data_IF_344033472813
#
_entry.id   IF_344033472813
#
_cell.length_a   1.000
_cell.length_b   1.000
_cell.length_c   1.000
_cell.angle_alpha   90.00
_cell.angle_beta   90.00
_cell.angle_gamma   90.00
#
_symmetry.space_group_name_H-M   'P 1'
#
loop_
_entity.id
_entity.type
_entity.pdbx_description
1 polymer ?
#
# COMPACT_ATOMS: atom_id res chain seq x y z
N UNK A 1 13.31 -11.35 10.05
CA UNK A 1 13.20 -10.22 9.35
C UNK A 1 12.54 -10.76 8.04
N UNK A 2 12.46 -11.52 7.21
CA UNK A 2 12.26 -11.88 6.08
C UNK A 2 10.39 -12.50 5.93
N UNK A 3 9.70 -13.18 7.57
CA UNK A 3 8.36 -13.54 7.82
C UNK A 3 7.60 -12.17 7.74
N UNK A 4 8.32 -10.83 8.95
CA UNK A 4 7.92 -9.85 9.13
C UNK A 4 7.59 -8.88 8.14
N UNK A 5 8.61 -8.99 6.70
CA UNK A 5 8.24 -8.26 5.44
C UNK A 5 7.05 -8.58 5.06
N UNK A 6 7.02 -10.36 4.55
CA UNK A 6 6.05 -11.29 4.21
C UNK A 6 4.87 -10.30 4.52
N UNK A 7 4.38 -10.31 5.69
CA UNK A 7 2.81 -10.46 6.63
C UNK A 7 2.85 -8.67 6.15
N UNK A 8 3.81 -7.90 6.44
CA UNK A 8 3.52 -6.57 6.34
C UNK A 8 2.92 -6.21 4.83
N UNK A 9 3.65 -6.75 3.80
CA UNK A 9 3.51 -6.77 2.16
C UNK A 9 1.80 -7.30 2.21
N UNK A 10 1.47 -8.22 2.83
CA UNK A 10 0.46 -8.77 2.42
C UNK A 10 -0.90 -8.19 2.99
N UNK A 11 -0.26 -7.96 4.42
CA UNK A 11 -1.40 -6.60 5.28
C UNK A 11 -1.92 -5.33 4.03
N UNK A 12 -0.56 -4.88 3.60
CA UNK A 12 -0.73 -3.90 2.81
C UNK A 12 -1.42 -4.12 0.94
N UNK A 13 -1.33 -5.14 0.46
CA UNK A 13 -2.02 -5.43 -0.46
C UNK A 13 -2.79 -6.28 -0.47
N UNK A 14 -3.71 -6.58 0.46
CA UNK A 14 -5.02 -7.34 0.93
C UNK A 14 -6.09 -6.08 0.40
N UNK A 15 -6.93 -6.33 -0.50
CA UNK A 15 -8.69 -5.90 -0.69
C UNK A 15 -9.25 -5.84 0.44
N UNK A 16 -8.86 -7.01 1.04
CA UNK A 16 -10.04 -7.79 2.02
C UNK A 16 -10.07 -7.30 3.48
N UNK A 17 -10.86 -6.66 4.42
CA UNK A 17 -10.63 -6.54 5.84
C UNK A 17 -9.95 -7.80 6.37
N UNK A 18 -9.81 -8.90 6.18
CA UNK A 18 -8.97 -10.00 6.76
C UNK A 18 -7.72 -10.65 5.32
N UNK A 19 -6.93 -10.95 5.72
CA UNK A 19 -5.68 -11.78 5.25
C UNK A 19 -5.66 -12.91 5.48
N UNK A 20 -4.67 -13.96 4.88
CA UNK A 20 -4.14 -15.27 5.65
C UNK A 20 -2.45 -15.24 5.07
N UNK A 21 -1.85 -15.51 6.44
CA UNK A 21 -0.35 -15.82 6.45
C UNK A 21 -0.01 -17.61 6.42
N UNK A 22 0.11 -18.33 5.95
CA UNK A 22 0.32 -19.81 6.36
C UNK A 22 -0.65 -20.53 6.80
N UNK A 23 -1.22 -21.03 7.59
CA UNK A 23 -2.07 -21.71 8.46
C UNK A 23 -3.29 -20.49 9.48
N UNK A 24 -2.31 -19.84 9.32
CA UNK A 24 -3.12 -18.44 10.43
C UNK A 24 -4.23 -17.78 9.21
N UNK A 25 -5.39 -17.41 9.59
CA UNK A 25 -6.59 -17.20 8.36
C UNK A 25 -7.28 -16.32 9.85
N UNK A 26 -7.74 -15.00 8.75
CA UNK A 26 -8.75 -14.26 9.30
C UNK A 26 -8.01 -12.68 9.79
N UNK A 27 -6.28 -12.54 9.75
CA UNK A 27 -5.77 -11.56 10.22
C UNK A 27 -6.48 -10.13 10.02
N UNK A 28 -6.69 -9.31 10.55
CA UNK A 28 -6.99 -8.23 10.41
C UNK A 28 -6.03 -7.19 9.76
N UNK A 29 -6.98 -6.76 8.64
CA UNK A 29 -6.48 -5.44 7.87
C UNK A 29 -6.99 -4.39 8.01
N UNK A 30 -8.57 -4.23 8.99
CA UNK A 30 -9.59 -3.21 9.31
C UNK A 30 -8.49 -1.95 9.60
N UNK A 31 -8.86 -0.80 8.69
CA UNK A 31 -8.38 0.64 9.47
C UNK A 31 -9.50 0.96 10.75
N UNK A 32 -9.61 2.01 10.92
CA UNK A 32 -10.07 2.55 12.68
C UNK A 32 -11.82 2.92 12.45
N UNK A 33 -11.84 2.87 10.41
CA UNK A 33 -13.79 3.46 10.44
C UNK A 33 -13.98 1.53 10.42
N UNK A 34 -13.65 0.78 10.50
CA UNK A 34 -13.83 -0.72 10.68
C UNK A 34 -14.13 -1.37 9.44
N UNK A 35 -13.69 -0.64 8.20
CA UNK A 35 -13.49 -1.14 6.85
C UNK A 35 -12.13 -1.44 6.54
N UNK A 36 -11.96 -2.64 5.18
CA UNK A 36 -11.13 -2.92 4.55
C UNK A 36 -9.95 -1.81 4.68
N UNK A 37 -8.93 -1.84 4.51
CA UNK A 37 -7.71 -0.38 4.29
C UNK A 37 -8.28 -0.06 2.53
N UNK A 38 -8.82 -0.91 2.06
CA UNK A 38 -8.94 -0.28 0.28
C UNK A 38 -10.28 -0.79 0.28
N UNK A 39 -11.66 0.45 0.59
CA UNK A 39 -13.00 0.16 0.14
C UNK A 39 -13.71 1.13 -0.17
N UNK A 40 -14.33 1.46 -1.40
CA UNK A 40 -15.31 2.14 -1.99
C UNK A 40 -16.03 3.59 -1.30
N UNK A 41 -16.31 2.77 0.12
CA UNK A 41 -17.48 3.78 0.71
C UNK A 41 -17.01 4.18 2.35
N UNK A 42 -15.32 4.31 2.56
CA UNK A 42 -15.35 5.31 3.48
C UNK A 42 -16.19 6.07 3.86
N UNK A 43 -16.56 6.43 5.37
CA UNK A 43 -17.55 6.98 5.75
C UNK A 43 -16.57 7.83 7.12
N UNK A 44 -17.59 9.26 6.76
CA UNK A 44 -16.79 10.15 7.77
C UNK A 44 -17.85 10.41 8.25
N UNK A 45 -17.75 11.55 9.48
CA UNK A 45 -18.54 11.68 10.23
C UNK A 45 -20.47 11.75 9.37
N UNK A 46 -21.46 12.35 10.20
CA UNK A 46 -22.74 11.99 9.55
C UNK A 46 -22.56 13.49 8.76
N UNK A 47 -23.04 13.79 7.22
CA UNK A 47 -22.80 14.64 6.63
C UNK A 47 -22.12 14.96 5.76
N UNK A 48 -20.83 13.86 6.18
CA UNK A 48 -19.15 13.55 5.06
C UNK A 48 -20.28 12.52 4.04
N UNK A 49 -19.47 12.44 2.72
CA UNK A 49 -19.85 12.18 1.70
C UNK A 49 -19.03 10.88 2.13
N UNK A 50 -19.44 9.19 1.18
CA UNK A 50 -18.22 8.17 1.19
C UNK A 50 -17.69 8.73 0.46
N UNK A 51 -16.35 8.52 0.80
CA UNK A 51 -15.04 8.32 -0.43
C UNK A 51 -14.49 6.93 -0.54
N UNK A 52 -13.90 6.77 -1.74
CA UNK A 52 -13.39 5.73 -1.83
C UNK A 52 -11.77 6.03 -2.45
N UNK A 53 -11.16 4.91 -1.58
CA UNK A 53 -9.30 4.83 -2.10
C UNK A 53 -9.30 3.87 -2.70
N UNK A 54 -9.65 3.01 -3.49
CA UNK A 54 -9.49 2.20 -4.45
C UNK A 54 -10.36 2.62 -6.07
N UNK A 55 -10.00 2.17 -7.25
CA UNK A 55 -10.11 2.13 -8.48
C UNK A 55 -9.62 1.17 -9.36
N UNK A 56 -10.38 1.40 -10.48
CA UNK A 56 -10.66 0.11 -11.60
C UNK A 56 -9.23 0.63 -12.42
N UNK A 57 -9.15 2.21 -12.51
CA UNK A 57 -8.21 2.39 -13.69
C UNK A 57 -6.55 1.90 -13.09
N UNK A 58 -6.26 1.70 -14.39
CA UNK A 58 -4.67 0.93 -14.48
C UNK A 58 -4.15 2.21 -14.74
N UNK A 59 -3.16 2.32 -14.30
CA UNK A 59 -1.45 3.20 -14.88
C UNK A 59 -1.86 3.96 -16.03
N UNK A 60 -2.08 3.42 -16.91
CA UNK A 60 -2.31 3.99 -18.79
C UNK A 60 -1.03 3.65 -19.42
N UNK A 61 -0.59 4.44 -20.17
CA UNK A 61 0.43 4.65 -20.72
C UNK A 61 1.05 5.60 -21.01
N UNK A 62 0.53 6.91 -19.83
CA UNK A 62 1.12 8.22 -19.69
C UNK A 62 0.79 8.40 -18.02
N UNK A 63 1.37 9.71 -17.63
CA UNK A 63 1.30 10.08 -16.58
C UNK A 63 -0.17 10.16 -15.90
N UNK A 64 -1.21 10.60 -17.16
CA UNK A 64 -2.82 11.32 -17.13
C UNK A 64 -3.27 10.80 -15.56
N UNK A 65 -3.27 9.48 -15.85
CA UNK A 65 -3.49 8.42 -14.58
C UNK A 65 -3.47 8.95 -12.95
N UNK A 66 -2.14 8.49 -13.12
CA UNK A 66 -0.97 9.06 -12.21
C UNK A 66 -1.76 9.90 -11.10
N UNK A 67 -1.72 11.47 -12.02
CA UNK A 67 -2.04 13.09 -11.26
C UNK A 67 -3.08 12.92 -11.28
N UNK A 68 -4.40 12.21 -11.69
CA UNK A 68 -5.79 11.89 -11.49
C UNK A 68 -5.56 11.56 -10.05
N UNK A 69 -5.28 9.99 -9.79
CA UNK A 69 -5.11 9.73 -8.47
C UNK A 69 -4.77 10.12 -7.02
N UNK A 70 -3.32 10.71 -7.67
CA UNK A 70 -2.64 11.92 -6.78
C UNK A 70 -3.99 13.15 -6.49
N UNK A 71 -4.68 13.84 -7.15
CA UNK A 71 -5.61 14.88 -7.37
C UNK A 71 -6.76 14.25 -6.18
N UNK A 72 -7.13 12.92 -6.53
CA UNK A 72 -8.39 12.58 -5.51
C UNK A 72 -7.53 12.35 -4.23
N UNK A 73 -6.02 12.02 -4.06
CA UNK A 73 -5.51 11.90 -2.55
C UNK A 73 -6.02 12.88 -1.92
N UNK A 74 -5.19 13.86 -2.92
CA UNK A 74 -5.27 15.28 -2.23
C UNK A 74 -6.37 16.31 -1.92
N UNK A 75 -7.83 15.91 -2.34
CA UNK A 75 -8.96 16.16 -2.01
C UNK A 75 -9.47 15.34 -0.77
N UNK A 76 -9.18 14.09 -0.42
CA UNK A 76 -9.60 13.49 0.65
C UNK A 76 -9.73 14.10 1.85
N UNK A 77 -11.25 14.12 2.45
CA UNK A 77 -11.39 14.75 3.58
C UNK A 77 -11.65 14.11 4.99
N UNK A 78 -11.03 15.35 5.70
CA UNK A 78 -11.15 14.10 7.32
C UNK A 78 -12.75 14.39 8.19
N UNK A 79 -12.91 13.54 8.59
CA UNK A 79 -14.08 13.24 9.24
C UNK A 79 -15.24 14.48 9.67
N UNK A 80 -14.19 15.37 9.35
CA UNK A 80 -15.53 16.75 10.11
C UNK A 80 -15.84 17.56 8.61
N UNK A 81 -15.47 16.64 6.67
CA UNK A 81 -15.60 17.57 5.82
C UNK A 81 -14.49 18.29 5.60
N UNK A 82 -13.42 18.45 6.18
CA UNK A 82 -12.38 19.44 5.37
C UNK A 82 -11.54 18.89 4.48
N UNK A 83 -10.95 19.40 4.23
CA UNK A 83 -9.96 18.70 2.68
C UNK A 83 -8.24 18.82 3.89
N UNK A 84 -7.56 17.54 3.42
CA UNK A 84 -6.53 17.44 4.01
C UNK A 84 -4.92 17.51 3.44
N UNK A 85 -5.80 17.66 2.04
CA UNK A 85 -4.41 18.81 1.25
C UNK A 85 -3.10 17.77 1.25
N UNK A 86 -2.99 16.18 1.30
CA UNK A 86 -1.88 15.28 1.31
C UNK A 86 -0.98 14.81 -0.19
N UNK A 87 -0.15 15.47 -0.05
CA UNK A 87 0.12 15.02 -1.38
C UNK A 87 1.01 13.79 -1.39
N UNK A 88 1.08 12.70 -2.30
CA UNK A 88 1.20 11.83 -2.94
C UNK A 88 2.47 11.54 -3.71
N UNK A 89 3.61 10.40 -3.21
CA UNK A 89 5.31 10.73 -3.28
C UNK A 89 5.62 9.52 -3.39
N UNK A 90 4.80 8.05 -3.20
CA UNK A 90 5.23 6.97 -3.36
C UNK A 90 4.55 6.23 -4.22
N UNK A 91 4.97 5.43 -4.99
CA UNK A 91 4.50 4.16 -5.95
C UNK A 91 5.30 3.29 -5.76
N UNK A 92 4.15 2.49 -5.01
CA UNK A 92 4.30 0.73 -5.13
C UNK A 92 4.04 -0.21 -6.01
N UNK A 93 4.58 -1.06 -6.16
CA UNK A 93 4.14 -1.90 -7.53
C UNK A 93 4.60 -3.25 -7.24
N UNK A 94 4.05 -4.41 -7.49
CA UNK A 94 4.05 -5.35 -7.57
C UNK A 94 5.19 -5.83 -8.41
N UNK A 95 6.20 -7.18 -8.08
CA UNK A 95 7.57 -7.19 -8.79
C UNK A 95 7.30 -8.15 -9.80
N UNK A 96 6.09 -8.96 -10.11
CA UNK A 96 5.63 -9.72 -11.27
C UNK A 96 5.21 -9.33 -12.35
N UNK A 97 5.49 -7.73 -12.17
CA UNK A 97 4.43 -6.92 -13.15
C UNK A 97 6.27 -5.95 -14.11
N UNK A 98 6.99 -6.36 -14.60
CA UNK A 98 7.93 -5.68 -15.53
C UNK A 98 7.39 -5.00 -16.57
N UNK A 99 6.72 -4.57 -16.93
CA UNK A 99 5.96 -3.38 -17.73
C UNK A 99 5.65 -2.52 -16.87
N UNK A 100 4.63 -2.97 -15.86
CA UNK A 100 4.59 -1.37 -15.36
C UNK A 100 5.74 -0.46 -14.14
N UNK A 101 6.79 -1.82 -13.89
CA UNK A 101 7.66 -0.99 -13.47
C UNK A 101 8.76 -0.60 -14.58
N UNK A 102 8.65 -0.65 -15.63
CA UNK A 102 9.82 0.16 -16.30
C UNK A 102 8.75 1.01 -16.60
N UNK A 103 7.13 1.55 -17.23
CA UNK A 103 6.35 2.46 -17.45
C UNK A 103 6.82 3.56 -15.84
N UNK A 104 6.07 3.49 -15.10
CA UNK A 104 6.48 3.96 -13.68
C UNK A 104 7.92 4.86 -13.53
N UNK A 105 8.88 3.75 -13.87
CA UNK A 105 10.13 4.34 -14.44
C UNK A 105 10.57 5.60 -15.21
N UNK A 106 9.80 5.36 -16.28
CA UNK A 106 9.66 6.75 -17.12
C UNK A 106 9.00 7.70 -16.97
N UNK A 107 7.47 7.65 -15.74
CA UNK A 107 6.95 8.45 -15.19
C UNK A 107 7.93 9.53 -14.73
N UNK A 108 8.48 8.47 -14.04
CA UNK A 108 8.85 9.08 -12.47
C UNK A 108 10.83 10.03 -13.06
N UNK A 109 11.30 9.13 -13.85
CA UNK A 109 12.97 10.05 -14.18
C UNK A 109 12.83 10.06 -15.46
N UNK A 110 12.13 10.17 -16.47
CA UNK A 110 12.30 10.61 -17.80
C UNK A 110 12.63 12.09 -17.86
N UNK A 111 13.14 13.02 -18.63
CA UNK A 111 13.51 14.51 -19.14
C UNK A 111 11.90 14.87 -19.61
N UNK A 112 11.71 14.22 -20.91
CA UNK A 112 10.36 14.11 -21.52
C UNK A 112 9.56 13.38 -20.61
N UNK A 113 7.65 14.07 -21.21
CA UNK A 113 6.66 13.38 -21.14
C UNK A 113 6.24 12.13 -21.30
N UNK A 114 6.05 11.14 -20.67
CA UNK A 114 5.58 9.72 -21.06
C UNK A 114 4.45 9.91 -21.85
N UNK A 115 4.16 9.31 -23.44
CA UNK A 115 3.34 9.19 -24.07
C UNK A 115 2.56 10.50 -24.83
N UNK A 116 3.89 11.72 -24.79
CA UNK A 116 3.35 12.63 -25.92
C UNK A 116 4.82 12.54 -27.10
N UNK A 117 4.22 12.86 -27.69
CA UNK A 117 4.55 13.17 -29.13
C UNK A 117 5.13 14.69 -29.38
N UNK A 118 5.43 15.15 -28.58
CA UNK A 118 6.25 16.81 -28.17
C UNK A 118 6.79 16.51 -27.57
N UNK A 119 7.97 17.93 -27.48
CA UNK A 119 8.96 17.64 -26.28
C UNK A 119 9.14 17.88 -25.09
N UNK A 120 7.87 17.73 -24.40
CA UNK A 120 6.89 18.42 -23.70
C UNK A 120 7.95 18.19 -21.91
N UNK A 121 8.03 19.35 -21.54
CA UNK A 121 8.44 18.82 -20.11
C UNK A 121 8.23 17.65 -19.61
N UNK A 122 8.63 16.33 -18.86
CA UNK A 122 7.97 15.59 -17.31
C UNK A 122 8.20 16.19 -16.08
N UNK A 123 6.70 16.89 -16.24
CA UNK A 123 6.69 17.97 -14.92
C UNK A 123 6.58 16.71 -13.26
N UNK A 124 6.39 14.90 -14.03
CA UNK A 124 6.25 14.38 -12.60
C UNK A 124 7.88 13.78 -12.43
N UNK A 125 8.89 13.91 -13.10
CA UNK A 125 10.66 13.93 -12.91
C UNK A 125 11.22 14.07 -11.54
N UNK A 126 11.20 12.75 -10.96
CA UNK A 126 11.66 13.40 -9.36
C UNK A 126 10.51 13.44 -8.19
N UNK A 127 9.49 13.81 -8.47
CA UNK A 127 8.11 13.87 -7.28
C UNK A 127 8.13 12.13 -6.98
N UNK A 128 8.30 11.03 -7.33
CA UNK A 128 7.80 9.89 -7.53
C UNK A 128 9.09 8.96 -6.70
N UNK A 129 8.77 8.33 -5.35
CA UNK A 129 9.25 7.31 -4.90
C UNK A 129 8.98 6.05 -5.45
N UNK A 130 9.93 5.42 -6.09
CA UNK A 130 9.47 3.99 -6.79
C UNK A 130 9.98 2.54 -5.83
N UNK A 131 8.94 1.86 -5.49
CA UNK A 131 9.04 0.94 -4.24
C UNK A 131 8.74 -0.62 -5.21
N UNK A 132 9.52 -1.43 -5.08
CA UNK A 132 9.09 -2.91 -5.75
C UNK A 132 8.66 -3.64 -4.95
N UNK A 133 7.69 -4.21 -4.61
CA UNK A 133 7.61 -5.00 -3.56
C UNK A 133 7.56 -6.30 -3.71
N UNK A 134 8.69 -7.29 -3.39
CA UNK A 134 9.03 -8.57 -3.97
C UNK A 134 8.07 -9.54 -3.68
N UNK A 135 7.18 -9.29 -2.62
CA UNK A 135 6.21 -9.85 -2.02
C UNK A 135 4.81 -10.05 -2.22
N UNK A 136 4.32 -8.87 -3.17
CA UNK A 136 3.19 -8.85 -3.64
C UNK A 136 3.30 -9.68 -4.77
N UNK A 137 2.60 -10.38 -5.46
CA UNK A 137 1.90 -10.92 -6.64
C UNK A 137 0.84 -10.62 -7.20
N UNK A 138 0.70 -9.85 -7.90
CA UNK A 138 -0.89 -9.41 -8.55
C UNK A 138 -1.36 -10.87 -9.69
N UNK A 139 -2.50 -10.70 -9.60
CA UNK A 139 -3.08 -11.71 -10.61
C UNK A 139 -2.49 -11.21 -11.83
N UNK A 140 -3.22 -12.29 -12.92
CA UNK A 140 -2.40 -12.15 -13.84
C UNK A 140 -3.47 -10.83 -15.19
N UNK A 141 -4.53 -10.94 -14.44
CA UNK A 141 -5.61 -9.86 -15.30
C UNK A 141 -5.79 -8.86 -14.37
N UNK A 142 -4.79 -8.39 -13.21
CA UNK A 142 -5.25 -6.89 -13.02
C UNK A 142 -3.60 -6.55 -13.29
N UNK A 143 -3.56 -5.35 -13.28
CA UNK A 143 -2.42 -4.32 -13.01
C UNK A 143 -2.52 -3.21 -12.11
N UNK A 144 -2.81 -3.83 -10.77
CA UNK A 144 -2.56 -3.14 -9.80
C UNK A 144 -1.79 -2.32 -9.26
N UNK A 145 -1.17 -0.69 -8.80
CA UNK A 145 -0.65 -0.01 -7.84
C UNK A 145 -1.18 0.52 -6.78
N UNK A 146 0.02 0.83 -6.06
CA UNK A 146 -0.48 1.57 -4.51
C UNK A 146 0.55 2.82 -4.79
N UNK A 147 -0.52 3.61 -4.71
CA UNK A 147 0.11 5.17 -4.55
C UNK A 147 -0.05 5.51 -2.87
N UNK A 148 1.11 6.41 -2.22
CA UNK A 148 0.84 6.24 -0.51
C UNK A 148 1.90 7.89 -0.81
N UNK A 149 1.03 8.57 0.26
CA UNK A 149 1.52 9.73 0.55
C UNK A 149 2.34 9.41 2.15
N UNK A 150 3.93 9.65 2.32
CA UNK A 150 4.71 9.06 3.10
C UNK A 150 4.37 10.43 4.41
N UNK A 151 3.72 11.27 4.18
CA UNK A 151 3.35 12.74 5.17
C UNK A 151 2.19 12.21 5.45
N UNK A 152 1.00 11.78 5.11
CA UNK A 152 -0.45 11.04 5.56
C UNK A 152 0.28 9.95 6.62
N UNK A 153 0.81 8.99 5.89
CA UNK A 153 0.78 7.54 6.52
C UNK A 153 1.20 7.89 8.36
N UNK A 154 2.53 8.48 8.28
CA UNK A 154 2.81 9.44 9.76
C UNK A 154 2.08 9.94 10.45
N UNK A 155 1.10 10.90 10.09
CA UNK A 155 0.29 11.75 10.67
C UNK A 155 -0.78 11.19 11.37
N UNK A 156 -1.08 10.09 10.21
CA UNK A 156 -2.60 9.82 10.90
C UNK A 156 -2.20 8.30 11.07
N UNK A 157 -0.86 7.93 11.59
CA UNK A 157 -0.79 6.05 11.74
C UNK A 157 -1.08 5.27 10.45
N UNK A 158 -0.58 5.57 9.37
CA UNK A 158 -1.63 4.77 8.62
C UNK A 158 -1.17 3.10 8.36
N UNK A 159 0.27 3.15 8.14
CA UNK A 159 0.57 1.73 8.48
C UNK A 159 1.44 1.39 9.45
N UNK A 160 1.08 0.65 10.87
CA UNK A 160 2.00 0.60 11.77
C UNK A 160 2.09 -0.29 12.25
N UNK A 161 4.08 -0.82 12.53
CA UNK A 161 4.30 -2.13 12.80
C UNK A 161 4.87 -2.07 13.86
N UNK A 162 3.92 -3.16 15.01
CA UNK A 162 4.05 -3.22 16.26
C UNK A 162 5.18 -4.03 17.10
N UNK A 163 6.09 -3.75 17.19
CA UNK A 163 7.51 -4.81 17.78
C UNK A 163 7.26 -5.12 19.09
N UNK A 164 6.64 -6.14 19.78
CA UNK A 164 6.10 -6.25 21.17
C UNK A 164 7.25 -7.24 21.98
N UNK A 165 7.66 -8.09 20.92
CA UNK A 165 8.93 -8.57 21.10
C UNK A 165 9.97 -8.77 20.61
N UNK A 166 11.08 -8.25 20.66
CA UNK A 166 11.83 -8.39 19.45
C UNK A 166 12.69 -10.16 19.54
N UNK A 167 13.32 -10.46 18.26
CA UNK A 167 13.30 -11.64 17.92
C UNK A 167 14.51 -12.12 19.09
N UNK A 168 14.25 -12.93 20.16
CA UNK A 168 15.02 -13.56 21.40
C UNK A 168 15.72 -15.07 20.35
N UNK A 169 16.98 -15.52 20.66
CA UNK A 169 17.28 -16.84 20.53
C UNK A 169 17.61 -17.20 21.97
N UNK A 170 16.95 -18.54 22.29
CA UNK A 170 16.91 -19.49 23.52
C UNK A 170 17.60 -20.50 22.98
N UNK A 171 19.40 -21.10 23.50
CA UNK A 171 19.90 -22.39 24.10
C UNK A 171 19.69 -23.07 25.29
N UNK A 172 19.15 -24.23 25.15
CA UNK A 172 18.93 -25.60 26.02
C UNK A 172 19.50 -26.77 25.50
N UNK A 173 20.38 -27.33 26.41
CA UNK A 173 20.58 -28.67 26.15
C UNK A 173 19.93 -29.71 27.22
N UNK A 174 19.02 -30.57 26.26
CA UNK A 174 18.12 -31.40 26.47
C UNK A 174 19.00 -32.44 27.96
N UNK A 175 18.51 -32.70 28.81
CA UNK A 175 19.43 -33.15 30.00
C UNK A 175 19.10 -34.79 29.81
N UNK A 176 17.96 -35.69 29.34
CA UNK A 176 18.21 -36.77 28.66
C UNK A 176 18.80 -37.02 27.66
N UNK A 177 18.69 -36.31 26.44
CA UNK A 177 19.21 -37.00 25.00
C UNK A 177 20.68 -35.91 24.77
N UNK A 178 21.45 -35.00 25.62
CA UNK A 178 21.90 -34.28 25.59
C UNK A 178 21.90 -33.42 24.29
N UNK A 179 21.03 -33.22 23.24
CA UNK A 179 20.82 -32.44 21.92
C UNK A 179 20.82 -30.75 22.41
N UNK A 180 21.40 -30.48 21.61
CA UNK A 180 21.26 -28.45 21.62
C UNK A 180 19.74 -28.37 20.89
N UNK A 181 19.09 -27.75 21.90
CA UNK A 181 17.75 -27.23 21.46
C UNK A 181 18.18 -25.98 21.37
N UNK A 182 17.63 -25.27 20.16
CA UNK A 182 17.85 -23.80 20.39
C UNK A 182 16.15 -23.15 19.45
N UNK A 183 15.69 -22.40 20.29
CA UNK A 183 14.51 -22.02 19.68
C UNK A 183 14.57 -20.33 19.90
N UNK A 184 13.75 -19.95 19.08
CA UNK A 184 13.26 -18.47 18.40
C UNK A 184 11.88 -17.67 18.99
N UNK A 185 12.32 -16.87 19.46
CA UNK A 185 10.84 -15.93 19.75
C UNK A 185 10.72 -14.69 19.16
N UNK A 186 9.72 -14.62 18.55
CA UNK A 186 9.18 -12.63 18.40
C UNK A 186 7.98 -12.79 18.33
N UNK A 187 7.53 -11.49 18.79
CA UNK A 187 6.27 -11.19 19.24
C UNK A 187 5.93 -9.55 18.12
N UNK A 188 4.99 -10.13 16.85
CA UNK A 188 4.98 -8.48 16.40
C UNK A 188 3.25 -8.57 15.74
N UNK A 189 3.22 -7.16 15.62
CA UNK A 189 1.92 -6.91 15.03
C UNK A 189 1.66 -6.09 14.05
N UNK A 190 1.05 -6.03 12.66
CA UNK A 190 0.52 -4.94 11.84
C UNK A 190 -0.62 -4.59 11.69
N UNK A 191 -0.79 -3.33 11.58
CA UNK A 191 -2.01 -2.89 11.68
C UNK A 191 -2.12 -1.36 11.13
N UNK A 192 -3.04 -0.60 11.00
CA UNK A 192 -3.72 0.13 9.56
C UNK A 192 -5.06 1.12 10.56
N UNK A 193 -4.19 2.63 11.10
CA UNK A 193 -4.69 3.88 11.88
C UNK A 193 -5.47 4.35 10.80
N UNK A 194 -5.35 4.46 9.76
CA UNK A 194 -6.71 5.30 8.72
C UNK A 194 -6.07 5.60 7.12
N UNK A 195 -6.96 4.84 6.43
CA UNK A 195 -6.78 4.62 5.31
C UNK A 195 -6.64 5.56 3.91
N UNK A 196 -6.64 7.14 4.46
CA UNK A 196 -6.95 8.16 3.49
C UNK A 196 -4.93 8.07 3.37
N UNK A 197 -4.06 7.62 3.47
CA UNK A 197 -2.67 7.49 3.11
C UNK A 197 -2.30 6.97 1.60
N UNK A 198 -2.98 6.00 1.50
CA UNK A 198 -3.04 4.94 0.80
C UNK A 198 -4.91 5.08 -0.64
N UNK A 199 -4.02 5.06 -2.15
CA UNK A 199 -4.89 4.27 -3.08
C UNK A 199 -4.03 3.55 -3.66
N UNK A 200 -5.39 2.37 -4.22
CA UNK A 200 -5.42 1.28 -4.82
C UNK A 200 -5.70 1.94 -5.96
N UNK A 201 -4.56 1.48 -7.44
CA UNK A 201 -5.18 2.04 -8.71
C UNK A 201 -5.33 0.58 -9.26
N UNK A 202 -5.43 0.30 -10.60
CA UNK A 202 -5.55 -0.85 -11.51
C UNK A 202 -6.63 -1.92 -10.39
N UNK A 203 -7.61 -2.05 -10.02
CA UNK A 203 -8.03 -3.20 -8.86
C UNK A 203 -8.78 -3.66 -9.82
N UNK A 204 -9.24 -5.00 -9.60
CA UNK A 204 -10.29 -5.97 -10.02
C UNK A 204 -12.03 -5.46 -9.54
N UNK A 205 -12.77 -4.69 -8.64
CA UNK A 205 -13.18 -3.87 -8.52
C UNK A 205 -12.92 -3.01 -7.85
N UNK A 206 -13.86 -1.24 -7.78
CA UNK A 206 -13.49 -0.34 -7.55
C UNK A 206 -13.96 0.95 -7.75
N UNK A 207 -13.92 2.00 -7.82
CA UNK A 207 -14.59 3.41 -8.37
C UNK A 207 -13.84 3.45 -9.69
N UNK A 208 -14.60 4.16 -10.41
CA UNK A 208 -13.76 4.52 -11.92
C UNK A 208 -13.90 6.08 -11.77
N UNK A 209 -12.58 6.62 -12.43
CA UNK A 209 -12.21 7.98 -12.86
C UNK A 209 -12.78 8.05 -14.34
N UNK A 210 -13.27 9.02 -14.97
CA UNK A 210 -13.65 9.97 -15.98
C UNK A 210 -12.42 10.51 -16.47
#
# INVERSE_FOLDING_TARGET
KRTRAVIASKALTSAAATFTYGAKTGLDSTTADGKALFAKDHTGNTGVAAQSNVFTNALGTDDTMLNKLANVGFNFMNASGNNMGYVFDTIILPANRPDMIVLAKKIANSDQQVGSNFNDVNVNKGMWKLVVDHHWQAADETNPYIIMSSQANKDLLGNVFFDRTAMETFQNVDTMTQDLITSCRGRFSVGFGDWRHVILGGAAAGSTLT
#
